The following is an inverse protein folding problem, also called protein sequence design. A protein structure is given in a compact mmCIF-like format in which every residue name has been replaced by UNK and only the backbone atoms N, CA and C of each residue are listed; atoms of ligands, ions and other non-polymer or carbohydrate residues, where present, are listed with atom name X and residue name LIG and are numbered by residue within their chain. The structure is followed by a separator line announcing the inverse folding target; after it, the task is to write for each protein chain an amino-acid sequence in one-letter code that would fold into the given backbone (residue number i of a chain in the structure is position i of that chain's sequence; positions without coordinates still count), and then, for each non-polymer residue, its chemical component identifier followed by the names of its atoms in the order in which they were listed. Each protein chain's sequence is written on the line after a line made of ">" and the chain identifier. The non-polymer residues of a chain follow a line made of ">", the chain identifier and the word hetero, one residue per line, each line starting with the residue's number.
data_IF_362430370326
#
_entry.id   IF_362430370326
#
_cell.length_a   1.000
_cell.length_b   1.000
_cell.length_c   1.000
_cell.angle_alpha   90.00
_cell.angle_beta   90.00
_cell.angle_gamma   90.00
#
_symmetry.space_group_name_H-M   'P 1'
#
loop_
_entity.id
_entity.type
_entity.pdbx_description
1 polymer ?
#
# COMPACT_ATOMS: atom_id res chain seq x y z
N UNK A 1 -52.02 4.25 -21.70
CA UNK A 1 -50.94 5.56 -22.03
C UNK A 1 -49.22 4.64 -22.13
N UNK A 2 -48.50 4.15 -23.35
CA UNK A 2 -47.54 3.24 -22.78
C UNK A 2 -46.47 4.11 -22.86
N UNK A 3 -46.38 4.66 -21.46
CA UNK A 3 -45.50 5.51 -21.06
C UNK A 3 -43.87 4.55 -20.70
N UNK A 4 -42.95 3.95 -21.93
CA UNK A 4 -41.08 4.14 -21.58
C UNK A 4 -40.92 3.76 -23.02
N UNK A 5 -40.53 4.70 -24.21
CA UNK A 5 -39.82 5.05 -25.35
C UNK A 5 -38.38 4.33 -25.07
N UNK A 6 -37.98 4.54 -23.64
CA UNK A 6 -36.42 4.57 -23.41
C UNK A 6 -36.18 2.83 -23.78
N UNK A 7 -36.44 1.72 -23.26
CA UNK A 7 -36.41 0.88 -23.53
C UNK A 7 -36.17 -0.02 -24.66
N UNK A 8 -36.66 0.97 -26.13
CA UNK A 8 -36.46 0.34 -27.60
C UNK A 8 -35.69 1.15 -28.25
N UNK A 9 -34.65 2.25 -27.38
CA UNK A 9 -33.60 2.60 -27.73
C UNK A 9 -32.24 2.02 -27.21
N UNK A 10 -31.07 2.00 -28.64
CA UNK A 10 -30.18 0.54 -28.27
C UNK A 10 -29.18 1.47 -27.30
N UNK A 11 -29.01 2.99 -27.23
CA UNK A 11 -27.77 3.07 -26.03
C UNK A 11 -28.58 3.04 -24.94
N UNK A 12 -30.02 2.90 -24.68
CA UNK A 12 -30.05 2.61 -23.03
C UNK A 12 -29.39 1.71 -22.38
N UNK A 13 -28.51 1.91 -21.37
CA UNK A 13 -28.23 1.48 -20.54
C UNK A 13 -28.03 0.62 -19.61
N UNK A 14 -29.81 0.72 -19.59
CA UNK A 14 -31.00 -0.37 -18.53
C UNK A 14 -31.31 -1.50 -19.72
N UNK A 15 -31.25 -1.48 -20.83
CA UNK A 15 -31.33 -2.46 -21.74
C UNK A 15 -30.21 -3.77 -21.68
N UNK A 16 -31.32 -4.74 -21.32
CA UNK A 16 -30.54 -6.15 -21.02
C UNK A 16 -29.32 -6.25 -21.98
N UNK A 17 -29.67 -6.59 -23.67
CA UNK A 17 -28.52 -6.81 -24.65
C UNK A 17 -27.96 -5.90 -23.82
N UNK A 18 -27.52 -4.17 -23.63
CA UNK A 18 -26.52 -3.34 -23.06
C UNK A 18 -25.97 -3.69 -21.85
N UNK A 19 -26.59 -4.09 -21.13
CA UNK A 19 -26.35 -4.94 -20.03
C UNK A 19 -24.81 -5.92 -20.08
N UNK A 20 -25.76 -6.93 -20.65
CA UNK A 20 -25.01 -8.35 -21.32
C UNK A 20 -23.72 -7.60 -22.17
N UNK A 21 -23.38 -6.61 -23.28
CA UNK A 21 -22.38 -6.50 -23.68
C UNK A 21 -21.28 -5.71 -22.44
N UNK A 22 -21.84 -5.29 -21.62
CA UNK A 22 -20.87 -4.24 -20.54
C UNK A 22 -20.04 -5.63 -19.46
N UNK A 23 -20.97 -6.68 -19.07
CA UNK A 23 -20.81 -7.98 -18.29
C UNK A 23 -19.58 -8.50 -19.13
N UNK A 24 -19.57 -9.03 -20.52
CA UNK A 24 -18.80 -9.48 -20.92
C UNK A 24 -17.65 -9.39 -21.25
N UNK A 25 -17.50 -7.28 -21.17
CA UNK A 25 -16.06 -6.55 -21.38
C UNK A 25 -15.97 -6.54 -20.17
N UNK A 26 -16.84 -6.65 -19.31
CA UNK A 26 -15.90 -6.72 -17.39
C UNK A 26 -15.50 -7.99 -17.44
N UNK A 27 -16.33 -8.98 -18.19
CA UNK A 27 -15.58 -10.50 -17.63
C UNK A 27 -14.59 -10.77 -18.54
N UNK A 28 -14.16 -9.93 -19.36
CA UNK A 28 -12.85 -10.24 -20.56
C UNK A 28 -11.94 -9.50 -19.94
N UNK A 29 -12.58 -8.24 -19.25
CA UNK A 29 -11.13 -7.62 -18.65
C UNK A 29 -11.04 -8.21 -17.27
N UNK A 30 -11.76 -8.54 -16.17
CA UNK A 30 -11.59 -9.38 -15.32
C UNK A 30 -10.31 -10.57 -15.97
N UNK A 31 -10.72 -11.16 -16.45
CA UNK A 31 -10.39 -12.68 -17.15
C UNK A 31 -8.87 -12.32 -17.74
N UNK A 32 -8.67 -10.79 -17.60
CA UNK A 32 -6.66 -10.63 -18.38
C UNK A 32 -6.34 -10.14 -17.16
N UNK A 33 -6.97 -9.66 -16.27
CA UNK A 33 -6.03 -9.11 -14.95
C UNK A 33 -5.71 -10.42 -14.14
N UNK A 34 -6.91 -11.35 -13.84
CA UNK A 34 -6.80 -12.96 -13.16
C UNK A 34 -5.51 -13.37 -13.80
N UNK A 35 -5.72 -13.79 -15.27
CA UNK A 35 -4.03 -13.87 -15.91
C UNK A 35 -2.81 -13.43 -15.45
N UNK A 36 -2.98 -12.03 -14.88
CA UNK A 36 -1.57 -11.46 -14.80
C UNK A 36 -1.19 -11.36 -13.56
N UNK A 37 -2.47 -11.46 -12.76
CA UNK A 37 -2.34 -11.84 -11.21
C UNK A 37 -1.70 -13.58 -10.82
N UNK A 38 -2.14 -14.58 -12.03
CA UNK A 38 -1.71 -15.86 -12.00
C UNK A 38 -0.53 -16.16 -12.05
N UNK A 39 0.12 -15.32 -13.09
CA UNK A 39 1.57 -15.38 -13.08
C UNK A 39 2.71 -14.80 -12.14
N UNK A 40 1.68 -13.57 -11.78
CA UNK A 40 2.73 -12.76 -10.45
C UNK A 40 2.63 -14.40 -9.58
N UNK A 41 1.85 -14.37 -8.93
CA UNK A 41 1.69 -15.84 -8.12
C UNK A 41 2.51 -16.54 -8.73
N UNK A 42 2.44 -17.27 -9.66
CA UNK A 42 3.27 -18.14 -10.02
C UNK A 42 4.93 -17.91 -9.95
N UNK A 43 5.35 -16.52 -10.65
CA UNK A 43 6.63 -16.33 -9.80
C UNK A 43 7.01 -15.95 -8.44
N UNK A 44 5.99 -15.72 -7.59
CA UNK A 44 6.16 -15.60 -5.75
C UNK A 44 6.19 -17.15 -5.40
N UNK A 45 5.21 -17.63 -5.79
CA UNK A 45 5.32 -19.55 -5.68
C UNK A 45 6.98 -19.92 -5.98
N UNK A 46 7.23 -19.68 -7.23
CA UNK A 46 8.67 -20.40 -8.08
C UNK A 46 9.51 -19.66 -6.98
N UNK A 47 9.50 -18.28 -6.66
CA UNK A 47 10.85 -18.13 -5.49
C UNK A 47 10.43 -18.36 -4.46
N UNK A 48 9.29 -18.95 -3.66
CA UNK A 48 9.16 -19.44 -2.32
C UNK A 48 9.53 -20.59 -2.46
N UNK A 49 9.43 -21.45 -3.83
CA UNK A 49 9.94 -22.96 -3.55
C UNK A 49 11.44 -23.10 -3.61
N UNK A 50 11.94 -21.97 -4.60
CA UNK A 50 13.55 -21.72 -4.51
C UNK A 50 14.67 -21.53 -3.40
N UNK A 51 13.60 -20.83 -2.56
CA UNK A 51 13.78 -20.88 -1.16
C UNK A 51 14.16 -22.13 -0.30
N UNK A 52 12.58 -22.53 -0.41
CA UNK A 52 12.77 -23.94 0.35
C UNK A 52 14.01 -24.86 -0.44
N UNK A 53 14.28 -24.67 -1.48
CA UNK A 53 15.05 -25.42 -2.25
C UNK A 53 16.39 -24.93 -1.73
N UNK A 54 16.81 -24.32 -1.60
CA UNK A 54 18.26 -23.78 -0.62
C UNK A 54 19.06 -22.91 -2.06
N UNK A 55 18.13 -22.51 -2.88
CA UNK A 55 18.89 -22.11 -4.41
C UNK A 55 18.60 -20.59 -3.98
N UNK A 56 19.96 -19.51 -4.27
CA UNK A 56 19.77 -18.33 -4.08
C UNK A 56 18.89 -17.61 -5.29
N UNK A 57 17.66 -16.88 -4.36
CA UNK A 57 16.87 -15.66 -4.78
C UNK A 57 17.93 -14.49 -5.11
N UNK A 58 17.76 -14.12 -6.25
CA UNK A 58 17.95 -12.78 -6.72
C UNK A 58 17.30 -11.88 -5.66
N UNK A 59 17.79 -11.06 -5.22
CA UNK A 59 17.16 -9.63 -3.79
C UNK A 59 16.67 -8.65 -5.25
N UNK A 60 15.19 -8.68 -5.27
CA UNK A 60 13.43 -7.93 -5.51
C UNK A 60 14.59 -6.51 -5.51
N UNK A 61 14.50 -6.22 -6.66
CA UNK A 61 14.70 -4.71 -7.28
C UNK A 61 13.02 -4.22 -6.50
N UNK A 62 13.27 -2.64 -6.18
CA UNK A 62 11.77 -1.85 -5.67
C UNK A 62 11.74 -1.34 -6.96
N UNK A 63 10.59 -1.73 -7.44
CA UNK A 63 10.18 -1.75 -8.85
C UNK A 63 9.55 -0.51 -8.83
N UNK A 64 10.34 -0.31 -9.85
CA UNK A 64 10.19 1.39 -10.20
C UNK A 64 8.95 1.67 -11.12
N UNK A 65 7.93 1.94 -10.11
CA UNK A 65 6.50 3.06 -10.68
C UNK A 65 5.57 1.70 -11.67
N UNK A 66 4.55 1.17 -10.65
CA UNK A 66 3.54 0.85 -11.12
C UNK A 66 2.95 1.10 -12.74
N UNK A 67 3.17 0.15 -13.49
CA UNK A 67 2.66 -0.16 -14.90
C UNK A 67 1.32 0.95 -14.95
N UNK A 68 0.51 1.33 -14.26
CA UNK A 68 -0.81 2.22 -14.29
C UNK A 68 -0.72 3.32 -14.83
N UNK A 69 0.85 3.68 -14.56
CA UNK A 69 0.82 5.53 -14.94
C UNK A 69 0.64 5.39 -16.88
N UNK A 70 0.29 4.89 -17.15
CA UNK A 70 0.11 4.87 -19.04
C UNK A 70 -1.29 5.70 -19.27
N UNK A 71 -1.99 5.64 -18.22
CA UNK A 71 -3.25 6.14 -18.65
C UNK A 71 -3.09 8.24 -18.63
N UNK A 72 -2.66 8.35 -17.39
CA UNK A 72 -2.22 9.59 -16.81
C UNK A 72 -1.09 10.57 -17.99
N UNK A 73 -0.70 9.57 -18.62
CA UNK A 73 0.06 9.88 -19.74
C UNK A 73 -0.38 11.06 -21.36
N UNK A 74 -1.27 10.92 -21.11
CA UNK A 74 -2.28 11.62 -21.89
C UNK A 74 -2.94 12.80 -21.49
N UNK A 75 -3.44 12.88 -20.26
CA UNK A 75 -3.97 13.96 -19.65
C UNK A 75 -2.53 15.07 -19.40
N UNK A 76 -1.24 14.74 -19.02
CA UNK A 76 -0.07 15.84 -18.83
C UNK A 76 0.16 16.45 -20.02
N UNK A 77 -0.18 16.05 -21.67
CA UNK A 77 0.07 16.96 -22.31
C UNK A 77 -0.02 18.31 -22.47
N UNK A 78 -1.66 18.12 -21.87
CA UNK A 78 -2.13 19.79 -21.90
C UNK A 78 -1.16 20.73 -20.81
N UNK A 79 -0.63 20.30 -20.15
CA UNK A 79 0.00 20.91 -19.05
C UNK A 79 1.76 21.10 -19.01
N UNK A 80 2.48 20.77 -20.24
CA UNK A 80 3.73 20.99 -20.35
C UNK A 80 4.38 21.88 -20.97
N UNK A 81 3.47 22.81 -21.52
CA UNK A 81 3.75 24.19 -22.00
C UNK A 81 4.67 25.59 -20.85
N UNK A 82 4.45 25.22 -19.90
CA UNK A 82 4.36 26.07 -18.73
C UNK A 82 6.15 25.95 -17.76
N UNK A 83 6.53 24.80 -17.49
CA UNK A 83 7.61 24.83 -16.48
C UNK A 83 8.47 24.33 -17.06
N UNK A 84 9.65 24.63 -18.09
CA UNK A 84 10.80 24.59 -18.28
C UNK A 84 11.81 25.83 -17.16
N UNK A 85 12.26 25.22 -16.20
CA UNK A 85 13.33 25.11 -15.18
C UNK A 85 13.54 24.40 -14.05
N UNK A 86 13.82 23.39 -14.08
CA UNK A 86 14.26 22.62 -12.66
C UNK A 86 15.36 21.87 -13.17
N UNK A 87 16.82 22.59 -12.52
CA UNK A 87 18.15 21.87 -12.38
C UNK A 87 17.69 19.99 -12.01
N UNK A 88 18.55 19.10 -12.63
CA UNK A 88 18.73 18.28 -12.14
C UNK A 88 19.21 16.98 -13.55
N UNK A 89 20.63 17.06 -13.57
CA UNK A 89 21.00 16.47 -14.74
C UNK A 89 20.90 16.80 -16.27
N UNK A 90 21.46 17.07 -17.57
CA UNK A 90 21.30 17.37 -18.58
C UNK A 90 21.08 16.09 -19.02
N UNK A 91 19.39 15.70 -19.00
CA UNK A 91 18.58 14.52 -20.00
C UNK A 91 19.18 14.77 -21.42
N UNK A 92 20.15 14.00 -21.65
CA UNK A 92 20.73 13.79 -23.31
C UNK A 92 19.74 14.16 -24.13
N UNK A 93 19.89 15.40 -24.91
CA UNK A 93 18.71 15.44 -25.37
C UNK A 93 18.45 14.55 -26.81
N UNK A 94 17.33 14.31 -27.15
CA UNK A 94 17.26 13.10 -27.90
C UNK A 94 18.07 13.23 -29.44
N UNK A 95 18.77 12.33 -29.81
CA UNK A 95 19.59 13.21 -30.71
C UNK A 95 19.06 12.76 -32.26
N UNK A 96 18.50 13.25 -33.18
CA UNK A 96 17.81 13.37 -34.18
C UNK A 96 18.21 12.37 -35.02
N UNK A 97 17.46 12.05 -36.47
CA UNK A 97 17.94 11.53 -36.97
C UNK A 97 18.56 12.27 -38.45
N UNK A 98 19.31 12.42 -38.91
CA UNK A 98 19.90 13.29 -40.15
C UNK A 98 19.54 12.84 -41.49
N UNK A 99 19.53 13.34 -42.35
CA UNK A 99 18.60 13.62 -43.73
C UNK A 99 19.29 12.57 -44.64
N UNK A 100 18.47 11.52 -44.97
CA UNK A 100 19.03 10.08 -45.57
C UNK A 100 19.87 9.42 -44.71
N UNK A 101 19.70 9.17 -43.31
CA UNK A 101 20.59 7.92 -42.81
C UNK A 101 19.27 7.07 -42.62
N UNK A 102 19.66 5.80 -42.62
CA UNK A 102 19.13 4.35 -42.51
C UNK A 102 18.80 4.38 -40.97
N UNK A 103 17.77 3.42 -40.44
CA UNK A 103 17.77 3.35 -39.19
C UNK A 103 19.04 2.60 -38.41
N UNK A 104 19.75 1.43 -39.34
CA UNK A 104 20.82 1.10 -38.81
C UNK A 104 22.13 1.62 -38.77
N UNK A 105 22.21 3.16 -39.52
CA UNK A 105 23.31 4.02 -39.66
C UNK A 105 23.24 4.56 -38.54
N UNK A 106 21.93 5.43 -38.07
CA UNK A 106 21.57 5.68 -37.16
C UNK A 106 22.26 5.45 -35.93
N UNK A 107 21.74 4.08 -35.46
CA UNK A 107 22.32 3.21 -34.58
C UNK A 107 24.03 3.12 -34.39
N UNK A 108 24.85 2.52 -35.75
CA UNK A 108 25.78 2.88 -35.69
C UNK A 108 26.63 4.04 -35.39
N UNK A 109 26.14 5.38 -35.83
CA UNK A 109 26.59 6.61 -35.67
C UNK A 109 26.86 7.22 -34.24
N UNK A 110 25.28 6.41 -33.55
CA UNK A 110 25.26 6.75 -32.36
C UNK A 110 25.97 5.93 -31.10
N UNK A 111 26.19 4.40 -31.52
CA UNK A 111 27.36 3.79 -30.81
C UNK A 111 28.98 4.24 -31.05
N UNK A 112 29.20 4.84 -31.89
CA UNK A 112 30.60 5.25 -32.57
C UNK A 112 30.78 6.46 -31.01
N UNK A 113 29.93 7.59 -31.43
CA UNK A 113 29.87 8.82 -30.51
C UNK A 113 29.92 8.37 -29.65
N UNK A 114 29.44 7.39 -28.70
CA UNK A 114 29.61 6.83 -27.17
C UNK A 114 30.67 6.16 -26.80
N UNK A 115 31.56 5.43 -27.74
CA UNK A 115 32.38 4.58 -27.89
C UNK A 115 33.43 6.03 -27.67
N UNK A 116 33.50 7.01 -28.64
CA UNK A 116 34.87 8.17 -28.33
C UNK A 116 34.65 8.93 -27.30
N UNK A 117 33.45 9.50 -26.67
CA UNK A 117 32.82 9.83 -25.43
C UNK A 117 33.25 8.89 -24.25
N UNK A 118 32.91 7.63 -24.26
CA UNK A 118 33.78 6.74 -23.24
C UNK A 118 35.59 7.10 -23.52
N UNK A 119 36.57 7.02 -24.41
CA UNK A 119 37.44 7.05 -24.93
C UNK A 119 38.22 8.21 -24.43
N UNK A 120 37.25 9.86 -24.42
CA UNK A 120 37.64 10.80 -24.55
C UNK A 120 37.85 11.00 -22.76
N UNK A 121 36.87 10.40 -21.87
CA UNK A 121 36.88 10.77 -20.48
C UNK A 121 37.45 9.86 -19.95
N UNK A 122 38.12 8.48 -19.87
CA UNK A 122 39.19 7.65 -20.29
C UNK A 122 40.49 8.31 -19.98
N UNK A 123 41.12 9.07 -21.39
CA UNK A 123 41.85 9.64 -21.60
C UNK A 123 41.89 10.79 -20.15
N UNK A 124 41.11 11.97 -20.07
CA UNK A 124 41.21 12.62 -19.15
C UNK A 124 41.29 12.37 -18.06
N UNK A 125 40.73 11.37 -17.31
CA UNK A 125 40.83 10.77 -16.30
C UNK A 125 42.45 10.18 -16.20
N UNK A 126 43.46 9.28 -16.99
CA UNK A 126 44.56 9.22 -16.88
C UNK A 126 46.12 10.17 -16.94
N UNK A 127 45.18 11.10 -17.54
CA UNK A 127 46.16 12.62 -17.38
C UNK A 127 46.08 13.07 -16.57
N UNK A 128 45.46 13.16 -15.10
CA UNK A 128 45.37 13.55 -13.94
C UNK A 128 46.06 12.95 -12.66
N UNK A 129 46.60 12.14 -13.30
CA UNK A 129 47.54 10.98 -12.38
C UNK A 129 48.90 10.71 -12.33
N UNK A 130 49.28 11.47 -13.25
CA UNK A 130 50.85 11.63 -13.85
C UNK A 130 51.77 12.40 -14.02
N UNK A 131 50.85 13.18 -13.27
CA UNK A 131 51.71 15.02 -13.59
C UNK A 131 52.05 15.62 -11.94
N UNK A 132 53.11 16.07 -11.33
CA UNK A 132 53.69 17.03 -11.20
C UNK A 132 53.85 16.22 -9.09
N UNK A 133 54.49 15.57 -9.46
CA UNK A 133 55.52 15.28 -8.47
C UNK A 133 57.56 14.96 -8.89
N UNK A 134 57.88 15.49 -8.30
CA UNK A 134 59.69 15.64 -8.72
C UNK A 134 60.19 14.13 -7.55
N UNK A 135 60.45 12.87 -8.39
CA UNK A 135 61.09 11.85 -7.78
C UNK A 135 61.79 12.16 -6.81
N UNK A 136 62.64 13.03 -6.53
CA UNK A 136 63.61 13.46 -6.33
C UNK A 136 63.74 14.74 -5.48
N UNK A 137 63.54 14.65 -4.12
CA UNK A 137 63.82 15.61 -3.19
C UNK A 137 64.88 17.04 -3.73
N UNK A 138 64.44 18.55 -3.62
CA UNK A 138 66.39 18.80 -4.09
C UNK A 138 67.22 19.10 -3.06
N UNK A 139 67.25 18.01 -2.15
CA UNK A 139 67.86 17.38 -0.87
C UNK A 139 68.43 15.98 -1.82
N UNK A 140 68.24 15.51 -2.75
CA UNK A 140 68.71 14.18 -3.41
C UNK A 140 67.82 13.05 -2.75
N UNK A 141 67.15 13.15 -2.04
CA UNK A 141 66.05 11.75 -1.55
C UNK A 141 64.73 11.11 -2.67
N UNK A 142 65.03 9.91 -2.78
CA UNK A 142 64.18 10.11 -3.82
C UNK A 142 62.62 9.88 -2.45
N UNK A 143 61.61 10.69 -2.91
CA UNK A 143 59.86 10.82 -2.14
C UNK A 143 59.61 9.60 -2.81
N UNK A 144 59.24 9.06 -2.05
CA UNK A 144 58.01 7.15 -2.11
C UNK A 144 56.67 7.61 -1.82
N UNK A 145 56.44 8.61 -1.72
CA UNK A 145 55.18 9.34 -0.85
C UNK A 145 55.10 10.79 -0.84
N UNK A 146 54.27 11.64 -2.03
CA UNK A 146 53.98 12.20 -2.32
C UNK A 146 54.05 13.81 -1.08
N UNK A 147 54.90 14.58 -1.03
CA UNK A 147 54.65 15.75 0.48
C UNK A 147 53.65 15.73 0.29
N UNK A 148 52.51 16.56 1.10
CA UNK A 148 51.40 17.52 1.11
C UNK A 148 51.88 18.81 0.70
N UNK A 149 51.35 19.38 -0.34
CA UNK A 149 51.35 20.59 -1.06
C UNK A 149 51.73 21.62 -0.07
N UNK A 150 52.78 22.05 0.45
CA UNK A 150 52.81 23.18 1.53
C UNK A 150 52.22 24.70 1.36
N UNK A 151 51.75 24.73 -0.31
CA UNK A 151 50.95 25.77 -0.87
C UNK A 151 49.58 26.34 -0.10
N UNK A 152 48.85 25.02 -0.39
CA UNK A 152 47.60 25.36 0.24
C UNK A 152 47.64 25.44 1.89
N UNK A 153 48.55 24.72 2.70
CA UNK A 153 48.69 25.18 4.08
C UNK A 153 48.99 26.50 4.72
N UNK A 154 49.93 27.36 3.76
CA UNK A 154 50.64 28.90 3.75
C UNK A 154 49.84 29.55 3.49
N UNK A 155 48.57 29.09 2.41
CA UNK A 155 47.53 30.02 1.86
C UNK A 155 45.94 29.52 3.25
N UNK A 156 46.31 29.04 3.53
CA UNK A 156 44.64 29.02 4.67
C UNK A 156 45.57 29.77 6.08
N UNK A 157 46.89 29.17 6.44
CA UNK A 157 47.40 30.12 7.74
C UNK A 157 47.14 31.75 7.12
N UNK A 158 46.96 32.66 6.20
CA UNK A 158 46.75 33.86 6.22
C UNK A 158 45.00 34.59 5.86
N UNK A 159 44.57 33.40 6.00
CA UNK A 159 42.97 33.73 5.72
C UNK A 159 42.13 34.20 6.81
N UNK A 160 42.56 33.67 8.05
CA UNK A 160 41.76 33.35 9.13
C UNK A 160 40.64 34.83 9.41
N UNK A 161 41.02 35.87 9.44
CA UNK A 161 40.43 37.04 9.58
C UNK A 161 39.47 37.16 8.04
N UNK A 162 39.84 36.53 6.24
CA UNK A 162 39.28 36.43 5.55
C UNK A 162 38.40 35.88 5.37
N UNK A 163 38.21 34.25 5.94
CA UNK A 163 37.23 33.49 5.95
C UNK A 163 36.59 33.78 7.00
N UNK A 164 36.62 34.45 8.14
CA UNK A 164 35.70 35.15 9.04
C UNK A 164 34.46 35.98 7.96
N UNK A 165 34.71 36.98 7.60
CA UNK A 165 34.48 38.01 7.07
C UNK A 165 33.78 37.75 5.99
N UNK A 166 34.22 36.59 5.03
CA UNK A 166 33.49 35.69 4.18
C UNK A 166 32.14 34.75 4.55
N UNK A 167 32.37 34.31 5.76
CA UNK A 167 31.49 33.21 6.34
C UNK A 167 30.15 34.65 6.65
N UNK A 168 30.92 35.60 7.56
CA UNK A 168 29.99 36.87 7.64
C UNK A 168 29.25 37.32 6.62
N UNK A 169 29.86 37.52 5.31
CA UNK A 169 29.18 37.68 4.21
C UNK A 169 28.17 37.03 3.74
N UNK A 170 28.78 35.97 3.60
CA UNK A 170 27.58 34.25 3.26
C UNK A 170 26.93 34.01 3.98
N UNK A 171 26.88 34.61 5.44
CA UNK A 171 25.42 34.34 6.36
C UNK A 171 24.76 35.57 5.85
N UNK A 172 24.58 36.77 5.91
CA UNK A 172 24.56 38.06 5.20
C UNK A 172 23.64 37.73 3.53
N UNK A 173 24.57 36.96 3.02
CA UNK A 173 24.05 36.82 1.51
C UNK A 173 22.53 35.64 1.89
N UNK A 174 23.06 35.02 2.07
CA UNK A 174 22.15 33.50 3.32
C UNK A 174 20.75 34.22 3.72
N UNK A 175 21.00 34.67 4.47
CA UNK A 175 19.92 35.62 5.09
C UNK A 175 18.88 36.42 4.65
N UNK A 176 19.64 36.78 2.96
CA UNK A 176 18.99 37.90 2.13
C UNK A 176 18.34 37.24 0.67
N UNK A 177 18.64 35.82 0.69
CA UNK A 177 18.10 34.76 -0.10
C UNK A 177 17.37 33.59 0.54
N UNK A 178 17.11 33.77 1.35
CA UNK A 178 16.25 32.95 2.27
C UNK A 178 15.44 33.62 3.35
N UNK A 179 14.26 33.45 3.37
CA UNK A 179 13.25 33.97 4.00
C UNK A 179 13.18 33.47 5.47
N UNK A 180 13.85 33.05 6.04
CA UNK A 180 13.60 32.53 7.55
C UNK A 180 13.16 33.18 8.30
N UNK A 181 12.60 32.88 9.16
CA UNK A 181 11.47 33.57 10.66
C UNK A 181 12.77 34.59 11.59
N UNK A 182 13.88 33.41 11.44
CA UNK A 182 14.79 33.82 12.69
C UNK A 182 15.68 35.08 12.10
N UNK A 183 15.68 35.15 10.70
CA UNK A 183 16.53 36.13 10.35
C UNK A 183 15.83 37.70 9.89
N UNK A 184 14.24 37.87 9.90
CA UNK A 184 13.67 39.13 9.50
C UNK A 184 13.48 39.88 11.33
N UNK A 185 13.95 38.88 12.26
CA UNK A 185 14.21 40.19 13.31
C UNK A 185 15.62 40.75 13.20
N UNK A 186 15.35 41.21 12.34
CA UNK A 186 16.74 42.71 12.39
C UNK A 186 16.99 43.44 13.50
N UNK A 187 16.43 43.62 14.48
CA UNK A 187 17.19 44.25 15.80
C UNK A 187 17.91 43.17 16.72
N UNK A 188 18.67 43.54 16.91
CA UNK A 188 20.07 43.10 17.82
C UNK A 188 19.06 42.92 19.43
N UNK A 189 18.29 42.20 19.65
CA UNK A 189 17.90 41.68 20.98
C UNK A 189 16.88 40.32 20.91
N UNK A 190 17.57 39.55 21.83
CA UNK A 190 16.79 38.15 21.71
C UNK A 190 14.94 38.36 21.87
N UNK A 191 14.67 37.02 21.63
CA UNK A 191 13.51 36.71 21.32
C UNK A 191 12.52 36.95 22.45
N UNK A 192 12.56 38.82 22.90
CA UNK A 192 11.09 39.08 23.55
C UNK A 192 10.07 38.36 24.19
N UNK A 193 9.31 37.04 24.59
CA UNK A 193 8.66 35.89 24.82
C UNK A 193 7.54 36.71 23.68
N UNK A 194 7.20 35.92 22.33
CA UNK A 194 6.50 36.61 21.36
C UNK A 194 5.17 36.83 22.36
N UNK A 195 4.20 37.54 22.02
CA UNK A 195 2.81 38.06 22.79
C UNK A 195 2.18 37.29 22.64
N UNK A 196 1.78 35.68 22.26
CA UNK A 196 1.16 34.62 22.61
C UNK A 196 1.93 33.41 23.96
N UNK A 197 3.20 33.92 24.11
CA UNK A 197 3.77 33.57 25.55
C UNK A 197 3.71 34.38 26.60
N UNK A 198 3.17 35.11 26.71
CA UNK A 198 2.15 35.93 27.75
C UNK A 198 0.89 35.24 28.46
N UNK A 199 0.55 34.28 28.02
CA UNK A 199 -0.37 33.96 28.69
C UNK A 199 -0.30 32.50 29.33
N UNK A 200 1.37 32.01 29.90
CA UNK A 200 0.99 31.60 30.83
C UNK A 200 2.13 32.49 31.86
N UNK A 201 1.17 32.62 32.82
CA UNK A 201 1.42 33.15 34.80
C UNK A 201 0.50 34.49 34.26
N UNK A 202 -0.97 34.08 34.36
CA UNK A 202 -2.08 35.26 35.27
C UNK A 202 -3.19 34.49 35.79
N UNK A 203 -2.13 33.96 36.94
CA UNK A 203 -3.46 33.26 37.75
C UNK A 203 -2.97 32.30 37.84
N UNK A 204 -3.20 31.25 39.37
CA UNK A 204 -2.99 30.09 39.67
C UNK A 204 -1.64 29.76 40.10
N UNK A 205 -1.02 29.93 40.67
CA UNK A 205 0.12 29.38 42.15
C UNK A 205 -0.81 28.92 42.46
N UNK A 206 -0.50 27.25 42.54
CA UNK A 206 -1.03 26.18 43.30
C UNK A 206 -1.41 24.73 42.82
N UNK A 207 -0.65 23.79 43.07
CA UNK A 207 -0.92 22.62 43.01
C UNK A 207 -0.33 21.90 41.51
N UNK A 208 0.75 21.16 41.68
CA UNK A 208 1.10 19.89 40.36
C UNK A 208 0.39 19.46 39.91
N UNK A 209 -0.97 18.78 40.83
CA UNK A 209 -2.10 18.11 40.18
C UNK A 209 -3.09 18.93 39.08
N UNK A 210 -3.19 20.43 39.34
CA UNK A 210 -3.74 21.40 38.69
C UNK A 210 -3.12 21.58 37.28
N UNK A 211 -2.06 21.15 37.15
CA UNK A 211 -1.43 21.53 35.80
C UNK A 211 -1.38 20.41 35.11
N UNK A 212 -1.69 19.18 35.43
CA UNK A 212 -2.25 18.21 34.59
C UNK A 212 -3.15 18.45 34.02
N UNK A 213 -4.17 18.22 34.86
CA UNK A 213 -5.26 18.35 34.11
C UNK A 213 -6.13 19.41 33.51
N UNK A 214 -5.14 20.80 33.66
CA UNK A 214 -5.54 22.07 33.16
C UNK A 214 -4.52 22.14 31.42
N UNK A 215 -3.54 21.07 31.66
CA UNK A 215 -2.71 20.53 30.13
C UNK A 215 -3.56 19.91 29.24
N UNK A 216 -4.59 19.21 29.85
CA UNK A 216 -5.29 18.04 29.19
C UNK A 216 -6.61 18.81 28.66
N UNK A 217 -7.13 19.46 29.22
CA UNK A 217 -8.21 20.75 29.49
C UNK A 217 -8.01 21.45 27.81
N UNK A 218 -6.60 22.02 28.06
CA UNK A 218 -5.95 22.69 26.97
C UNK A 218 -5.33 22.14 25.65
N UNK A 219 -6.11 20.88 26.07
CA UNK A 219 -5.35 19.84 24.68
C UNK A 219 -6.50 19.06 24.03
N UNK A 220 -7.67 20.05 24.76
CA UNK A 220 -8.53 19.10 24.18
C UNK A 220 -9.64 19.91 23.60
N UNK A 221 -9.46 21.57 23.66
CA UNK A 221 -10.45 22.35 23.12
C UNK A 221 -9.40 22.69 21.43
N UNK A 222 -9.90 22.66 20.11
CA UNK A 222 -9.11 23.19 18.87
C UNK A 222 -8.52 24.31 19.42
N UNK A 223 -7.66 24.80 18.03
CA UNK A 223 -7.37 26.19 17.83
C UNK A 223 -8.65 27.29 18.10
N UNK A 224 -9.92 26.98 17.79
CA UNK A 224 -10.93 28.15 18.05
C UNK A 224 -11.37 28.00 19.30
N UNK A 225 -11.14 27.06 19.85
CA UNK A 225 -11.77 27.06 21.30
C UNK A 225 -12.66 25.84 21.60
N UNK A 226 -13.36 25.62 20.63
CA UNK A 226 -14.24 24.97 20.37
C UNK A 226 -14.03 23.26 21.44
N UNK A 227 -14.59 22.44 21.45
CA UNK A 227 -15.10 20.96 21.94
C UNK A 227 -14.94 20.39 20.70
N UNK A 228 -14.04 19.23 20.23
CA UNK A 228 -14.16 18.36 19.11
C UNK A 228 -13.91 16.86 19.64
N UNK A 229 -15.80 16.75 19.81
CA UNK A 229 -16.07 15.24 20.16
C UNK A 229 -14.78 13.96 20.37
N UNK A 230 -14.89 13.89 18.93
CA UNK A 230 -13.73 12.85 18.45
C UNK A 230 -12.58 13.39 18.19
N UNK A 231 -12.08 14.32 19.14
CA UNK A 231 -10.01 14.57 19.39
C UNK A 231 -9.90 13.81 20.00
N UNK A 232 -10.66 13.27 20.83
CA UNK A 232 -10.39 12.30 22.37
C UNK A 232 -9.75 10.71 21.73
N UNK A 233 -10.78 10.56 20.84
CA UNK A 233 -10.98 9.38 19.99
C UNK A 233 -9.84 9.12 18.74
N UNK A 234 -9.14 10.25 18.44
CA UNK A 234 -8.08 10.56 17.46
C UNK A 234 -6.75 10.58 17.65
N UNK A 235 -6.94 11.10 19.23
CA UNK A 235 -5.47 11.02 19.82
C UNK A 235 -5.24 9.33 20.21
N UNK A 236 -6.72 8.94 21.30
CA UNK A 236 -6.50 7.62 21.63
C UNK A 236 -5.80 6.54 20.22
N UNK A 237 -6.64 7.04 19.34
CA UNK A 237 -6.00 5.93 18.29
C UNK A 237 -4.42 6.78 17.32
N UNK A 238 -3.86 7.57 17.59
CA UNK A 238 -2.64 8.11 17.45
C UNK A 238 -1.97 7.42 18.30
N UNK A 239 -1.62 7.41 19.76
CA UNK A 239 -1.04 7.14 20.74
C UNK A 239 -1.32 5.26 20.53
N UNK A 240 -2.42 4.57 20.62
CA UNK A 240 -2.84 3.10 20.49
C UNK A 240 -1.86 2.53 18.34
N UNK A 241 -2.20 3.75 17.89
CA UNK A 241 -1.06 3.54 16.07
C UNK A 241 0.29 3.64 16.23
N UNK A 242 0.76 4.68 16.91
CA UNK A 242 2.45 4.81 17.27
C UNK A 242 2.79 3.87 18.14
N UNK A 243 2.35 3.12 18.89
CA UNK A 243 2.85 2.61 20.00
C UNK A 243 2.82 0.96 19.41
N UNK A 244 3.88 0.65 19.51
CA UNK A 244 4.17 -1.26 18.51
C UNK A 244 3.72 -2.42 19.64
N UNK A 245 3.48 -1.84 21.46
CA UNK A 245 3.17 -2.49 21.76
C UNK A 245 1.48 -3.13 21.50
N UNK A 246 0.79 -1.85 21.16
CA UNK A 246 -0.79 -1.71 20.78
C UNK A 246 -0.86 -2.73 19.74
N UNK A 247 -0.24 -2.18 18.84
CA UNK A 247 0.00 -3.14 17.34
C UNK A 247 -0.07 -5.04 17.90
N UNK A 248 0.65 -5.06 18.57
CA UNK A 248 1.14 -6.53 18.96
C UNK A 248 0.11 -7.00 19.55
N UNK A 249 -0.83 -6.37 20.76
CA UNK A 249 -1.58 -6.68 21.16
C UNK A 249 -3.30 -6.43 20.35
N UNK A 250 -3.41 -5.86 19.26
CA UNK A 250 -4.14 -6.13 18.23
C UNK A 250 -3.92 -7.40 17.44
N UNK A 251 -2.77 -7.76 17.03
CA UNK A 251 -2.41 -8.90 16.22
C UNK A 251 -3.20 -9.80 17.01
N UNK A 252 -2.43 -9.92 18.76
CA UNK A 252 -2.60 -11.12 19.45
C UNK A 252 -4.38 -11.47 19.35
N UNK A 253 -5.06 -10.24 19.44
CA UNK A 253 -6.34 -10.41 19.59
C UNK A 253 -7.10 -11.13 18.30
N UNK A 254 -6.66 -10.14 17.11
CA UNK A 254 -7.19 -11.20 15.82
C UNK A 254 -6.63 -12.21 15.74
N UNK A 255 -5.66 -12.83 16.19
CA UNK A 255 -5.42 -14.09 16.20
C UNK A 255 -6.42 -14.74 16.71
N UNK A 256 -6.61 -14.54 18.08
CA UNK A 256 -7.68 -15.34 18.74
C UNK A 256 -8.89 -15.18 18.32
N UNK A 257 -9.28 -13.92 17.60
CA UNK A 257 -10.77 -14.03 16.94
C UNK A 257 -10.70 -15.14 16.17
N UNK A 258 -9.64 -15.06 14.76
CA UNK A 258 -9.72 -15.99 13.66
C UNK A 258 -9.58 -17.65 14.22
N UNK A 259 -8.88 -17.70 15.55
CA UNK A 259 -9.20 -18.79 15.90
C UNK A 259 -10.26 -19.57 16.67
N UNK A 260 -11.14 -18.20 17.20
CA UNK A 260 -12.61 -18.60 17.35
C UNK A 260 -13.64 -18.86 16.20
N UNK A 261 -13.26 -17.88 15.37
CA UNK A 261 -14.12 -18.19 14.07
C UNK A 261 -14.09 -19.78 13.51
N UNK A 262 -12.93 -20.24 13.17
CA UNK A 262 -12.40 -21.41 13.00
C UNK A 262 -13.22 -22.40 13.63
N UNK A 263 -13.29 -22.21 15.14
CA UNK A 263 -13.92 -23.50 15.72
C UNK A 263 -15.35 -23.18 15.43
N UNK A 264 -16.02 -21.78 15.57
CA UNK A 264 -17.31 -22.09 15.23
C UNK A 264 -17.76 -22.62 13.82
N UNK A 265 -17.15 -22.20 13.18
CA UNK A 265 -17.03 -23.14 11.72
C UNK A 265 -17.31 -24.23 11.51
N UNK A 266 -16.00 -24.97 11.87
CA UNK A 266 -16.25 -26.30 12.24
C UNK A 266 -17.33 -26.94 12.75
N UNK A 267 -17.28 -26.27 13.65
CA UNK A 267 -18.69 -27.06 14.90
C UNK A 267 -20.19 -26.77 14.01
N UNK A 268 -20.56 -26.09 13.53
CA UNK A 268 -21.18 -25.60 12.34
C UNK A 268 -21.29 -26.66 11.15
N UNK A 269 -19.78 -26.49 10.82
CA UNK A 269 -20.09 -27.88 9.66
C UNK A 269 -20.10 -29.03 10.05
N UNK A 270 -19.51 -29.55 11.26
CA UNK A 270 -19.97 -30.69 12.24
C UNK A 270 -21.74 -31.17 12.37
N UNK A 271 -22.30 -30.06 12.60
CA UNK A 271 -23.55 -29.70 13.03
C UNK A 271 -24.50 -30.10 11.41
N UNK A 272 -24.24 -29.37 10.46
CA UNK A 272 -24.22 -29.72 9.01
C UNK A 272 -24.80 -30.95 8.50
N UNK A 273 -23.48 -31.70 8.89
CA UNK A 273 -22.92 -33.02 8.54
C UNK A 273 -23.46 -34.26 9.59
N UNK A 274 -23.75 -33.44 10.45
CA UNK A 274 -24.74 -34.90 11.65
C UNK A 274 -25.93 -34.43 11.06
N UNK A 275 -26.41 -33.18 10.54
CA UNK A 275 -28.09 -33.05 10.21
C UNK A 275 -28.42 -33.82 9.30
N UNK A 276 -27.30 -33.70 7.97
CA UNK A 276 -27.22 -34.19 6.73
C UNK A 276 -27.43 -36.21 7.18
N UNK A 277 -26.47 -36.68 8.29
CA UNK A 277 -26.42 -38.22 8.12
C UNK A 277 -27.67 -38.32 9.19
N UNK A 278 -28.17 -37.43 10.07
CA UNK A 278 -29.79 -37.78 10.43
C UNK A 278 -30.73 -37.70 9.41
N UNK A 279 -30.57 -36.84 8.57
CA UNK A 279 -32.01 -36.76 7.59
C UNK A 279 -31.51 -37.89 6.27
N UNK A 280 -30.40 -38.89 6.52
CA UNK A 280 -30.16 -39.72 5.30
C UNK A 280 -30.38 -41.25 6.16
N UNK A 281 -30.32 -41.00 7.45
CA UNK A 281 -30.77 -42.23 8.42
C UNK A 281 -32.58 -42.53 8.30
N UNK A 282 -33.09 -41.32 8.11
CA UNK A 282 -34.31 -41.40 8.07
C UNK A 282 -35.23 -41.22 6.84
N UNK A 283 -34.44 -41.27 5.91
CA UNK A 283 -34.46 -41.10 4.80
C UNK A 283 -34.87 -43.18 3.96
N UNK A 284 -33.37 -43.38 4.50
CA UNK A 284 -32.94 -45.14 4.62
C UNK A 284 -34.23 -45.91 5.53
N UNK A 285 -34.83 -45.51 6.79
CA UNK A 285 -35.52 -46.16 7.68
C UNK A 285 -37.21 -45.86 6.77
N UNK A 286 -37.59 -44.52 6.12
CA UNK A 286 -38.66 -44.89 5.37
C UNK A 286 -38.41 -45.52 4.20
N UNK A 287 -37.63 -45.58 3.41
CA UNK A 287 -37.45 -46.39 2.10
C UNK A 287 -37.50 -47.91 2.42
N UNK A 288 -37.20 -48.32 3.64
CA UNK A 288 -37.15 -49.67 4.40
C UNK A 288 -38.80 -50.00 4.61
N UNK A 289 -39.32 -48.62 5.28
CA UNK A 289 -40.71 -49.35 5.61
C UNK A 289 -41.70 -49.10 4.47
N UNK A 290 -41.39 -48.54 3.23
CA UNK A 290 -42.06 -48.57 2.27
C UNK A 290 -42.06 -50.13 1.00
N UNK A 291 -40.80 -50.47 1.09
CA UNK A 291 -40.10 -51.87 0.60
C UNK A 291 -40.68 -52.99 1.47
N UNK A 292 -41.12 -52.89 2.74
CA UNK A 292 -41.66 -54.18 3.66
C UNK A 292 -43.26 -53.84 3.57
N UNK A 293 -44.05 -53.15 2.75
CA UNK A 293 -44.98 -52.16 2.63
C UNK A 293 -45.32 -53.12 0.81
N UNK A 294 -44.69 -52.68 0.48
CA UNK A 294 -45.23 -53.21 -1.10
C UNK A 294 -44.49 -54.69 -1.24
N UNK A 295 -43.42 -55.27 -0.29
CA UNK A 295 -43.46 -57.11 -0.53
C UNK A 295 -45.19 -58.03 0.43
N UNK A 296 -45.83 -56.46 1.24
CA UNK A 296 -46.84 -57.03 2.03
C UNK A 296 -48.23 -57.51 0.69
N UNK A 297 -48.03 -56.70 -0.42
CA UNK A 297 -49.35 -56.53 -0.95
C UNK A 297 -49.17 -57.17 -2.27
N UNK A 298 -48.29 -58.44 -2.37
CA UNK A 298 -48.94 -59.16 -3.38
C UNK A 298 -48.78 -60.44 -2.92
N UNK A 299 -48.75 -60.99 -1.62
CA UNK A 299 -48.54 -62.59 -0.78
C UNK A 299 -50.03 -62.86 -0.57
N UNK A 300 -50.77 -62.10 -0.36
CA UNK A 300 -52.20 -61.74 0.08
C UNK A 300 -53.81 -61.57 -0.82
N UNK A 301 -52.90 -61.71 -2.13
CA UNK A 301 -54.22 -62.12 -3.13
C UNK A 301 -53.67 -63.56 -3.45
N UNK A 302 -54.69 -64.63 -2.48
CA UNK A 302 -54.91 -65.91 -3.56
C UNK A 302 -56.41 -65.96 -3.60
N UNK A 303 -56.40 -66.74 -4.96
CA UNK A 303 -57.50 -66.80 -5.48
C UNK A 303 -58.74 -67.89 -4.96
N UNK A 304 -58.26 -68.84 -3.95
CA UNK A 304 -58.54 -69.54 -3.48
C UNK A 304 -59.36 -69.51 -1.37
N UNK A 305 -58.89 -67.82 -1.26
CA UNK A 305 -59.07 -68.19 0.01
C UNK A 305 -60.61 -67.59 0.04
N UNK A 306 -61.62 -68.30 1.21
CA UNK A 306 -63.17 -67.64 1.09
C UNK A 306 -63.04 -66.91 2.24
N UNK A 307 -63.83 -66.11 2.07
CA UNK A 307 -63.89 -64.34 2.04
C UNK A 307 -64.93 -64.86 3.58
N UNK A 308 -63.78 -64.40 4.71
CA UNK A 308 -64.26 -64.26 6.03
C UNK A 308 -63.60 -63.22 6.75
N UNK A 309 -65.14 -62.39 7.68
CA UNK A 309 -64.78 -61.41 8.62
C UNK A 309 -64.07 -60.60 8.50
N UNK A 310 -65.05 -59.10 8.34
CA UNK A 310 -65.38 -58.23 9.22
C UNK A 310 -63.65 -57.09 9.81
N UNK A 311 -62.94 -56.22 8.87
CA UNK A 311 -62.23 -55.64 9.61
C UNK A 311 -63.14 -54.50 10.62
N UNK A 312 -62.82 -54.78 12.08
CA UNK A 312 -62.99 -53.74 12.86
C UNK A 312 -62.34 -52.41 13.25
N UNK A 313 -62.58 -51.65 12.83
CA UNK A 313 -62.09 -50.13 13.04
C UNK A 313 -61.76 -49.57 14.25
N UNK A 314 -60.89 -49.71 15.18
CA UNK A 314 -60.40 -49.13 16.23
C UNK A 314 -60.64 -47.49 15.85
N UNK A 315 -62.08 -46.94 16.69
CA UNK A 315 -61.90 -45.52 16.57
C UNK A 315 -60.78 -44.74 17.45
N UNK A 316 -60.44 -43.98 17.13
CA UNK A 316 -59.14 -43.24 17.23
C UNK A 316 -60.34 -42.21 18.74
N UNK A 317 -60.44 -41.98 19.96
CA UNK A 317 -60.93 -41.25 20.75
C UNK A 317 -60.05 -39.82 21.05
N UNK A 318 -60.29 -38.48 20.17
CA UNK A 318 -59.87 -37.72 20.46
C UNK A 318 -60.26 -36.89 21.92
N UNK A 319 -59.43 -36.99 22.94
CA UNK A 319 -59.64 -35.92 23.91
C UNK A 319 -59.40 -35.15 23.66
N UNK A 320 -60.62 -33.91 23.57
CA UNK A 320 -60.41 -32.22 24.24
C UNK A 320 -60.15 -32.02 25.43
N UNK A 321 -59.36 -32.28 25.71
CA UNK A 321 -59.06 -31.50 27.34
C UNK A 321 -59.86 -29.43 26.74
N UNK A 322 -60.62 -29.50 27.62
CA UNK A 322 -61.33 -28.32 27.71
C UNK A 322 -61.38 -27.97 29.26
N UNK A 323 -60.89 -27.00 29.89
CA UNK A 323 -60.88 -26.60 31.92
C UNK A 323 -59.73 -25.64 31.32
N UNK A 324 -59.65 -23.90 31.13
CA UNK A 324 -61.68 -23.01 32.18
C UNK A 324 -60.87 -23.92 33.53
N UNK A 325 -59.56 -23.28 34.64
CA UNK A 325 -59.83 -22.00 35.36
C UNK A 325 -58.06 -21.23 35.46
#
# INVERSE_FOLDING_TARGET
>A
MVLHLLGKKSWNVYNTANVERVRRDEAEAQAREEAEEQRMQDEDAARRIAKLRGEPVAPLLPDAATSGDLDERVNAKARRDRDEKHDGAPRERKRRKLHGEDDTDREIRFAREDVEAGQRAKTALVRKDVEDAPLVDHAGHVQLIPAPDEKPIRKAGKNAAAEAEEAQKRKREEDQVTMRFSNAAGLKNGMEKPWYASNKHAGVEGSEASKTVILSEVREKDVWGNEDPRRKDRERNRISSGDPFAAMQRAQRDLKQSSRDKERWQRERMAELEGLRKTEVKQERLDRRRELVDDAGLDEFSLDAPLTAERKRKGITITTAVGSE
#
